data_IF_908661844279
#
_entry.id   IF_908661844279
#
_cell.length_a   1.000
_cell.length_b   1.000
_cell.length_c   1.000
_cell.angle_alpha   90.00
_cell.angle_beta   90.00
_cell.angle_gamma   90.00
#
_symmetry.space_group_name_H-M   'P 1'
#
loop_
_entity.id
_entity.type
_entity.pdbx_description
1 polymer ?
#
# COMPACT_ATOMS: atom_id res chain seq x y z
N UNK A 1 -1.66 31.50 -5.04
CA UNK A 1 -2.19 32.14 -4.47
C UNK A 1 -1.53 32.79 -3.61
N UNK A 2 -0.42 32.40 -2.27
CA UNK A 2 0.15 32.99 -1.30
C UNK A 2 1.21 32.82 -0.92
N UNK A 3 1.48 34.09 -1.73
CA UNK A 3 3.05 34.59 -1.75
C UNK A 3 2.90 35.69 -1.79
N UNK A 4 2.74 36.26 -0.83
CA UNK A 4 3.36 38.00 -0.39
C UNK A 4 4.08 38.63 0.72
N UNK A 5 3.17 37.72 2.00
CA UNK A 5 3.26 37.95 3.32
C UNK A 5 5.04 37.74 3.67
N UNK A 6 5.72 36.72 3.63
CA UNK A 6 7.06 36.14 3.34
C UNK A 6 8.06 36.63 3.19
N UNK A 7 7.38 37.58 2.32
CA UNK A 7 8.75 38.48 1.43
C UNK A 7 8.94 39.94 2.19
N UNK A 8 7.81 40.46 2.95
CA UNK A 8 7.95 41.55 4.06
C UNK A 8 8.44 41.14 4.91
N UNK A 9 8.34 40.12 5.65
CA UNK A 9 8.91 39.29 6.95
C UNK A 9 10.61 39.26 6.78
N UNK A 10 11.03 38.42 5.75
CA UNK A 10 12.60 38.65 5.33
C UNK A 10 13.06 39.80 5.33
N UNK A 11 12.53 41.14 4.20
CA UNK A 11 13.33 42.52 4.94
C UNK A 11 13.57 43.30 5.69
N UNK A 12 12.38 42.83 6.61
CA UNK A 12 12.56 43.66 8.29
C UNK A 12 13.41 43.05 9.50
N UNK A 13 13.63 41.38 9.03
CA UNK A 13 14.63 40.74 9.66
C UNK A 13 16.33 41.08 9.13
N UNK A 14 16.39 41.40 7.99
CA UNK A 14 17.42 41.96 7.48
C UNK A 14 18.35 43.27 8.12
N UNK A 15 17.50 43.91 8.39
CA UNK A 15 17.93 45.36 9.15
C UNK A 15 18.06 45.57 10.70
N UNK A 16 17.42 44.45 11.49
CA UNK A 16 17.62 44.47 12.68
C UNK A 16 19.04 43.95 12.87
N UNK A 17 19.79 42.88 11.85
CA UNK A 17 20.92 42.33 12.52
C UNK A 17 22.17 42.63 12.16
N UNK A 18 21.88 43.78 11.56
CA UNK A 18 23.48 44.71 11.57
C UNK A 18 23.66 45.30 12.46
N UNK A 19 23.80 44.89 13.87
CA UNK A 19 24.55 45.27 15.07
C UNK A 19 24.84 43.83 16.09
N UNK A 20 25.50 42.97 15.70
CA UNK A 20 26.39 42.22 16.91
C UNK A 20 27.53 41.99 16.25
N UNK A 21 28.35 42.59 16.74
CA UNK A 21 30.38 42.62 16.30
C UNK A 21 30.59 41.09 16.33
N UNK A 22 31.35 40.71 15.05
CA UNK A 22 31.77 39.35 14.69
C UNK A 22 32.68 39.78 14.27
N UNK A 23 34.12 38.78 15.06
CA UNK A 23 35.48 39.02 14.83
C UNK A 23 36.04 38.83 13.32
N UNK A 24 36.33 39.81 12.71
CA UNK A 24 37.23 39.56 11.60
C UNK A 24 37.92 38.29 11.24
N UNK A 25 37.53 37.18 10.48
CA UNK A 25 37.86 36.17 10.19
C UNK A 25 38.50 36.44 8.84
N UNK A 26 39.89 36.50 8.46
CA UNK A 26 40.85 36.56 7.01
C UNK A 26 39.96 36.56 6.03
N UNK A 27 39.63 37.32 5.25
CA UNK A 27 38.94 37.07 3.48
C UNK A 27 39.41 36.00 3.24
N UNK A 28 40.65 35.53 3.41
CA UNK A 28 40.98 34.28 2.51
C UNK A 28 40.40 33.15 3.41
N UNK A 29 40.01 32.98 4.54
CA UNK A 29 39.22 31.88 5.14
C UNK A 29 37.81 32.05 4.47
N UNK A 30 37.05 32.85 4.58
CA UNK A 30 35.92 33.24 3.74
C UNK A 30 35.60 32.52 2.43
N UNK A 31 36.55 33.72 1.68
CA UNK A 31 36.91 32.63 0.42
C UNK A 31 37.01 30.94 0.28
N UNK A 32 37.90 30.65 1.12
CA UNK A 32 38.02 28.82 1.72
C UNK A 32 36.55 27.99 1.92
N UNK A 33 36.21 28.83 3.13
CA UNK A 33 34.85 28.35 3.44
C UNK A 33 33.47 28.48 2.12
N UNK A 34 33.58 29.43 1.40
CA UNK A 34 32.70 29.40 0.45
C UNK A 34 32.77 28.59 -0.94
N UNK A 35 34.31 28.49 -1.12
CA UNK A 35 34.23 27.65 -1.92
C UNK A 35 34.03 25.79 -2.01
N UNK A 36 34.37 25.55 -0.70
CA UNK A 36 34.31 24.38 0.26
C UNK A 36 33.12 24.03 0.06
N UNK A 37 31.92 24.99 0.67
CA UNK A 37 30.51 24.98 0.18
C UNK A 37 30.18 24.41 -1.14
N UNK A 38 30.54 25.24 -2.30
CA UNK A 38 30.54 25.00 -3.25
C UNK A 38 30.85 23.98 -4.24
N UNK A 39 31.69 23.17 -3.43
CA UNK A 39 32.49 21.78 -3.37
C UNK A 39 31.52 21.03 -2.96
N UNK A 40 31.05 21.02 -2.02
CA UNK A 40 30.02 20.23 -1.53
C UNK A 40 29.13 20.37 -1.83
N UNK A 41 28.45 21.21 -2.01
CA UNK A 41 27.00 21.60 -2.78
C UNK A 41 27.57 20.85 -4.43
N UNK A 42 28.38 20.84 -5.16
CA UNK A 42 28.32 20.45 -6.69
C UNK A 42 28.44 18.98 -6.26
N UNK A 43 29.27 18.25 -5.52
CA UNK A 43 29.89 17.22 -5.02
C UNK A 43 28.63 16.16 -4.39
N UNK A 44 27.60 17.04 -3.59
CA UNK A 44 26.63 16.67 -3.00
C UNK A 44 25.13 16.42 -3.40
N UNK A 45 24.90 17.62 -4.23
CA UNK A 45 23.60 17.75 -5.28
C UNK A 45 23.63 16.76 -6.30
N UNK A 46 23.03 15.79 -6.11
CA UNK A 46 22.39 15.27 -6.80
C UNK A 46 20.99 15.06 -6.76
N UNK A 47 20.67 15.99 -8.55
CA UNK A 47 19.14 16.54 -8.79
C UNK A 47 18.11 15.03 -8.70
N UNK A 48 19.10 13.74 -8.42
CA UNK A 48 18.05 12.46 -8.35
C UNK A 48 17.77 11.99 -6.86
N UNK A 49 18.63 12.45 -6.01
CA UNK A 49 18.53 12.72 -4.55
C UNK A 49 17.74 13.84 -4.04
N UNK A 50 16.22 13.29 -4.20
CA UNK A 50 15.19 14.38 -3.35
C UNK A 50 15.30 13.63 -1.97
N UNK A 51 14.56 14.17 -1.17
CA UNK A 51 13.88 14.13 0.38
C UNK A 51 13.38 12.73 0.06
N UNK A 52 12.43 12.63 -0.89
CA UNK A 52 11.58 11.16 -0.96
C UNK A 52 12.41 10.17 -1.18
N UNK A 53 12.90 10.14 -1.90
CA UNK A 53 13.95 8.62 -1.95
C UNK A 53 14.92 8.40 -0.86
N UNK A 54 14.91 9.49 0.15
CA UNK A 54 15.77 9.52 0.94
C UNK A 54 14.98 8.37 2.15
N UNK A 55 13.75 9.13 2.50
CA UNK A 55 13.10 8.74 2.85
C UNK A 55 12.56 7.12 2.62
N UNK A 56 12.14 7.05 1.54
CA UNK A 56 11.81 5.54 0.53
C UNK A 56 13.06 4.45 1.07
N UNK A 57 13.49 5.25 1.27
CA UNK A 57 14.99 4.31 1.76
C UNK A 57 15.29 3.84 2.71
N UNK A 58 14.81 4.75 4.00
CA UNK A 58 14.70 4.52 5.43
C UNK A 58 13.67 3.86 6.02
N UNK A 59 12.49 4.12 5.06
CA UNK A 59 11.25 2.72 5.55
C UNK A 59 11.43 1.92 4.79
N UNK A 60 12.07 1.10 3.68
CA UNK A 60 12.20 -0.22 3.59
C UNK A 60 11.99 -1.21 4.07
N UNK A 61 12.41 -1.07 4.93
CA UNK A 61 12.66 -2.67 6.21
C UNK A 61 11.37 -2.27 7.15
N UNK A 62 10.78 -1.34 7.43
CA UNK A 62 9.40 -1.20 7.63
C UNK A 62 8.74 -1.88 7.07
N UNK A 63 8.39 -1.28 5.33
CA UNK A 63 7.89 -2.17 4.19
C UNK A 63 7.37 -3.35 4.07
N UNK A 64 8.74 -3.84 4.35
CA UNK A 64 8.64 -5.42 3.96
C UNK A 64 8.59 -5.85 5.20
N UNK A 65 8.58 -5.79 6.48
CA UNK A 65 8.23 -6.28 7.56
C UNK A 65 6.70 -5.59 7.61
N UNK A 66 6.27 -5.24 7.09
CA UNK A 66 4.55 -4.82 6.72
C UNK A 66 3.65 -5.76 5.65
N UNK A 67 5.14 -5.73 5.03
CA UNK A 67 4.80 -6.95 4.05
C UNK A 67 4.33 -8.56 4.43
N UNK A 68 5.42 -8.96 4.93
CA UNK A 68 5.52 -10.08 5.51
C UNK A 68 4.25 -10.09 7.04
N UNK A 69 4.12 -9.09 7.79
CA UNK A 69 2.89 -9.58 8.26
C UNK A 69 1.54 -9.47 8.04
N UNK A 70 1.47 -8.78 6.78
CA UNK A 70 0.09 -8.56 6.20
C UNK A 70 -0.13 -10.25 5.52
N UNK A 71 1.18 -11.09 4.79
CA UNK A 71 0.94 -12.24 4.38
C UNK A 71 0.63 -13.48 5.49
N UNK A 72 1.00 -13.31 6.70
CA UNK A 72 0.54 -13.71 8.15
C UNK A 72 -0.99 -13.90 8.20
N UNK A 73 -1.38 -12.51 8.34
CA UNK A 73 -2.36 -12.45 8.58
C UNK A 73 -3.90 -12.87 7.31
N UNK A 74 -3.24 -12.85 6.00
CA UNK A 74 -4.21 -13.04 5.06
C UNK A 74 -4.31 -14.64 5.54
N UNK A 75 -3.83 -15.54 6.01
CA UNK A 75 -3.91 -16.96 6.34
C UNK A 75 -4.91 -17.11 7.54
N UNK A 76 -4.48 -15.94 8.61
CA UNK A 76 -5.56 -16.16 9.53
C UNK A 76 -6.87 -15.96 9.32
N UNK A 77 -6.89 -14.72 8.51
CA UNK A 77 -8.79 -14.71 8.11
C UNK A 77 -8.96 -15.62 7.32
N UNK A 78 -8.53 -16.29 6.70
CA UNK A 78 -8.67 -18.00 6.06
C UNK A 78 -9.45 -18.85 7.01
N UNK A 79 -7.85 -19.16 7.72
CA UNK A 79 -8.78 -20.16 8.63
C UNK A 79 -9.87 -19.12 9.37
N UNK A 80 -10.09 -18.53 9.75
CA UNK A 80 -11.01 -17.64 10.39
C UNK A 80 -12.59 -18.22 10.06
N UNK A 81 -12.59 -17.82 8.77
CA UNK A 81 -13.62 -17.27 8.22
C UNK A 81 -14.09 -19.41 7.60
N UNK A 82 -12.97 -20.31 7.51
CA UNK A 82 -13.19 -21.76 8.02
C UNK A 82 -14.04 -22.07 8.95
N UNK A 83 -13.53 -21.75 9.68
CA UNK A 83 -14.13 -22.05 11.68
C UNK A 83 -15.51 -21.68 11.63
N UNK A 84 -15.55 -20.13 11.67
CA UNK A 84 -16.80 -19.79 11.50
C UNK A 84 -17.57 -19.91 11.22
N UNK A 85 -17.54 -20.56 9.23
CA UNK A 85 -19.22 -21.05 8.56
C UNK A 85 -18.93 -22.86 9.05
N UNK A 86 -17.65 -23.52 9.65
CA UNK A 86 -17.96 -24.94 10.18
C UNK A 86 -18.88 -24.81 11.37
N UNK A 87 -18.61 -23.54 12.21
CA UNK A 87 -19.48 -23.43 13.34
C UNK A 87 -20.82 -23.29 13.06
N UNK A 88 -21.22 -22.33 12.33
CA UNK A 88 -22.75 -22.00 11.96
C UNK A 88 -23.20 -23.38 11.30
N UNK A 89 -23.01 -24.01 10.50
CA UNK A 89 -23.04 -25.50 9.41
C UNK A 89 -23.02 -26.73 11.03
N UNK A 90 -22.51 -26.84 11.50
CA UNK A 90 -22.52 -27.66 12.78
C UNK A 90 -23.54 -27.27 13.64
N UNK A 91 -23.75 -26.13 14.25
CA UNK A 91 -25.07 -26.08 14.85
C UNK A 91 -26.55 -25.94 14.17
N UNK A 92 -26.42 -25.61 12.78
CA UNK A 92 -27.73 -25.62 12.13
C UNK A 92 -28.07 -27.18 12.03
N UNK A 93 -27.37 -28.12 11.87
CA UNK A 93 -27.65 -29.64 11.73
C UNK A 93 -27.54 -30.46 13.22
N UNK A 94 -27.04 -29.66 13.94
CA UNK A 94 -27.05 -30.96 15.09
C UNK A 94 -28.12 -30.14 15.93
N UNK A 95 -28.36 -28.67 16.12
CA UNK A 95 -29.57 -28.18 16.74
C UNK A 95 -30.81 -28.36 16.47
N UNK A 96 -30.13 -27.44 15.07
CA UNK A 96 -31.75 -26.49 14.64
C UNK A 96 -32.74 -27.16 13.80
N UNK A 97 -31.39 -28.69 13.43
CA UNK A 97 -32.69 -29.47 12.45
C UNK A 97 -33.58 -30.12 13.05
N UNK A 98 -32.77 -31.22 14.13
CA UNK A 98 -33.74 -31.93 15.26
C UNK A 98 -35.16 -31.21 15.54
N UNK A 99 -34.68 -30.08 16.35
CA UNK A 99 -35.62 -29.13 16.71
C UNK A 99 -36.37 -28.49 15.42
N UNK A 100 -36.48 -28.57 14.33
CA UNK A 100 -37.28 -28.38 13.35
C UNK A 100 -37.79 -29.13 12.90
N UNK A 101 -37.47 -30.75 12.82
CA UNK A 101 -38.51 -31.97 12.64
C UNK A 101 -39.68 -32.35 13.49
N UNK A 102 -39.05 -31.43 14.77
CA UNK A 102 -40.83 -31.72 15.40
C UNK A 102 -41.47 -30.61 15.56
N UNK A 103 -41.02 -29.90 14.93
CA UNK A 103 -41.77 -27.90 15.49
C UNK A 103 -42.40 -27.63 13.61
N UNK A 104 -42.15 -28.23 12.64
CA UNK A 104 -42.07 -27.91 11.53
C UNK A 104 -42.69 -28.83 10.24
N UNK A 105 -43.71 -28.13 9.46
CA UNK A 105 -43.65 -29.56 8.03
C UNK A 105 -42.61 -29.91 7.23
N UNK A 106 -42.72 -30.84 6.95
CA UNK A 106 -41.16 -31.78 6.21
C UNK A 106 -41.02 -30.90 4.95
N UNK A 107 -42.21 -30.76 4.42
CA UNK A 107 -41.86 -29.32 3.31
C UNK A 107 -40.77 -28.07 3.33
N UNK A 108 -41.39 -27.60 4.64
CA UNK A 108 -41.09 -26.03 4.80
C UNK A 108 -39.77 -26.44 4.90
N UNK A 109 -39.00 -27.39 6.06
CA UNK A 109 -37.75 -28.31 6.20
C UNK A 109 -36.98 -28.30 5.34
N UNK A 110 -37.70 -29.33 4.48
CA UNK A 110 -36.92 -29.36 3.01
C UNK A 110 -36.90 -28.48 2.28
N UNK A 111 -37.39 -27.52 1.86
CA UNK A 111 -36.98 -25.62 1.73
C UNK A 111 -35.92 -25.19 1.97
N UNK A 112 -35.81 -24.84 3.34
CA UNK A 112 -34.72 -24.34 3.93
C UNK A 112 -33.46 -25.09 3.75
N UNK A 113 -33.95 -26.58 4.45
CA UNK A 113 -32.15 -27.33 3.83
C UNK A 113 -31.52 -27.22 2.21
N UNK A 114 -32.76 -27.65 1.36
CA UNK A 114 -31.85 -27.12 0.07
C UNK A 114 -31.56 -25.68 -0.47
N UNK A 115 -32.19 -24.60 0.31
CA UNK A 115 -31.66 -23.24 -0.05
C UNK A 115 -30.22 -22.83 1.06
N UNK A 116 -30.63 -23.37 1.93
CA UNK A 116 -29.41 -23.48 2.90
C UNK A 116 -28.13 -23.98 2.36
N UNK A 117 -28.08 -25.42 2.05
CA UNK A 117 -27.03 -25.95 1.25
C UNK A 117 -26.79 -25.44 0.06
N UNK A 118 -27.79 -25.04 -0.80
CA UNK A 118 -27.33 -24.11 -1.97
C UNK A 118 -26.40 -23.02 -2.01
N UNK A 119 -26.75 -22.19 -0.49
CA UNK A 119 -25.63 -20.91 0.29
C UNK A 119 -24.83 -21.64 0.38
N UNK A 120 -24.84 -22.15 0.97
CA UNK A 120 -23.19 -23.14 1.51
C UNK A 120 -22.42 -23.63 0.13
N UNK A 121 -22.90 -23.95 -0.79
CA UNK A 121 -22.05 -24.18 -2.03
C UNK A 121 -21.47 -22.80 -2.67
N UNK A 122 -22.63 -22.01 -3.18
CA UNK A 122 -22.03 -20.82 -3.41
C UNK A 122 -21.35 -20.43 -2.58
N UNK A 123 -21.12 -19.74 -1.44
CA UNK A 123 -19.80 -19.24 -0.51
C UNK A 123 -19.08 -20.06 -0.61
N UNK A 124 -18.73 -21.14 -0.89
CA UNK A 124 -17.50 -22.20 -0.48
C UNK A 124 -16.84 -22.22 -2.05
N UNK A 125 -17.80 -21.97 -2.98
CA UNK A 125 -17.38 -21.64 -4.76
C UNK A 125 -16.55 -20.34 -4.49
N UNK A 126 -17.33 -19.33 -4.03
CA UNK A 126 -16.99 -18.01 -4.38
C UNK A 126 -15.78 -17.17 -3.73
N UNK A 127 -15.80 -17.99 -2.61
CA UNK A 127 -14.76 -17.56 -1.22
C UNK A 127 -13.47 -18.64 -1.95
N UNK A 128 -13.50 -19.87 -2.53
CA UNK A 128 -12.55 -20.46 -3.13
C UNK A 128 -11.89 -19.76 -4.17
N UNK A 129 -12.42 -19.20 -5.47
CA UNK A 129 -12.15 -18.71 -7.02
C UNK A 129 -11.60 -16.90 -5.66
N UNK A 130 -11.96 -16.33 -4.84
CA UNK A 130 -11.69 -15.37 -4.63
C UNK A 130 -10.00 -15.57 -3.82
N UNK A 131 -9.78 -16.77 -3.40
CA UNK A 131 -8.51 -17.16 -2.65
C UNK A 131 -7.20 -17.36 -3.55
N UNK A 132 -7.86 -18.22 -4.66
CA UNK A 132 -7.04 -19.25 -5.68
C UNK A 132 -7.28 -18.48 -7.18
N UNK A 133 -8.23 -17.26 -7.79
CA UNK A 133 -7.66 -16.94 -9.07
C UNK A 133 -6.89 -16.01 -8.56
N UNK A 134 -5.65 -16.56 -10.04
CA UNK A 134 -4.53 -15.34 -10.08
C UNK A 134 -4.96 -14.28 -10.23
N UNK A 135 -4.09 -12.88 -9.36
CA UNK A 135 -4.68 -11.61 -9.60
C UNK A 135 -4.18 -11.11 -11.54
N UNK A 136 -3.60 -12.48 -11.94
CA UNK A 136 -3.08 -11.84 -13.61
C UNK A 136 -2.08 -11.08 -13.21
N UNK A 137 -1.59 -10.60 -14.63
CA UNK A 137 -0.22 -10.11 -15.04
C UNK A 137 -0.44 -8.89 -16.22
N UNK A 138 0.75 -7.87 -15.84
CA UNK A 138 0.34 -6.44 -17.09
C UNK A 138 0.91 -7.17 -18.32
N UNK A 139 0.39 -6.94 -19.29
CA UNK A 139 0.82 -7.36 -21.04
C UNK A 139 2.20 -7.03 -21.02
N UNK A 140 3.35 -7.40 -22.06
CA UNK A 140 4.61 -7.16 -22.16
C UNK A 140 4.68 -7.19 -23.58
N UNK A 141 3.25 -6.94 -24.10
CA UNK A 141 3.19 -6.32 -25.65
C UNK A 141 3.41 -4.37 -25.56
N UNK A 142 4.20 -3.74 -26.71
CA UNK A 142 3.46 -2.13 -26.73
C UNK A 142 2.55 -2.16 -26.84
N UNK A 143 1.58 -1.61 -25.93
CA UNK A 143 0.37 -1.04 -25.88
C UNK A 143 0.37 0.26 -26.38
N UNK A 144 -0.14 0.86 -27.84
CA UNK A 144 -0.21 2.58 -27.84
C UNK A 144 -1.00 2.97 -26.53
N UNK A 145 -1.17 2.17 -25.52
CA UNK A 145 -1.46 2.99 -24.30
C UNK A 145 -0.73 3.75 -23.73
N UNK A 146 -0.74 5.16 -22.66
CA UNK A 146 -0.11 5.92 -22.60
C UNK A 146 0.60 5.20 -21.15
N UNK A 147 1.93 4.99 -21.24
CA UNK A 147 2.47 4.54 -20.20
C UNK A 147 2.97 6.03 -19.07
N UNK A 148 2.23 5.47 -17.52
CA UNK A 148 2.06 6.65 -16.71
C UNK A 148 3.05 6.71 -15.89
N UNK A 149 4.29 5.62 -15.51
CA UNK A 149 5.43 5.44 -14.63
C UNK A 149 5.89 4.53 -15.02
N UNK A 150 7.23 4.14 -14.69
CA UNK A 150 8.11 3.10 -14.29
C UNK A 150 7.96 2.32 -13.13
N UNK A 151 7.94 0.99 -12.97
CA UNK A 151 7.67 0.22 -12.09
C UNK A 151 9.21 0.22 -11.25
N UNK A 152 9.80 0.77 -9.74
CA UNK A 152 11.06 0.72 -9.66
C UNK A 152 11.62 -0.47 -9.28
N UNK A 153 10.42 -1.26 -8.59
CA UNK A 153 11.05 -2.88 -8.49
C UNK A 153 11.05 -3.91 -9.80
N UNK A 154 9.97 -3.68 -10.37
CA UNK A 154 9.87 -4.41 -11.46
C UNK A 154 10.41 -4.01 -12.87
N UNK A 155 11.16 -3.12 -12.86
CA UNK A 155 11.96 -2.45 -14.18
C UNK A 155 10.83 -2.66 -15.29
N UNK A 156 10.07 -2.33 -15.29
CA UNK A 156 9.32 -2.52 -16.24
C UNK A 156 7.59 -1.06 -16.56
N UNK A 157 7.56 -0.55 -18.01
CA UNK A 157 6.53 -0.13 -18.03
C UNK A 157 5.12 0.13 -17.16
N UNK A 158 4.83 0.90 -16.31
CA UNK A 158 3.58 0.74 -15.93
C UNK A 158 1.80 0.93 -16.71
N UNK A 159 1.48 0.10 -17.42
CA UNK A 159 0.04 0.13 -17.79
C UNK A 159 -0.86 1.34 -16.82
N UNK A 160 -1.70 1.81 -17.59
CA UNK A 160 -2.62 2.36 -16.63
C UNK A 160 -3.65 1.67 -15.76
N UNK A 161 -3.68 2.02 -14.34
CA UNK A 161 -4.53 1.06 -13.51
C UNK A 161 -3.47 0.65 -13.00
N UNK A 162 -2.06 -0.14 -13.15
CA UNK A 162 -1.20 -0.70 -12.87
C UNK A 162 -1.12 -0.35 -11.80
N UNK A 163 -0.57 -1.40 -10.50
CA UNK A 163 0.27 -1.40 -9.08
C UNK A 163 0.92 -2.44 -8.58
N UNK A 164 1.86 -2.09 -8.21
CA UNK A 164 2.95 -2.65 -8.00
C UNK A 164 2.69 -3.49 -6.37
N UNK A 165 2.10 -4.85 -5.95
CA UNK A 165 2.40 -5.51 -4.78
C UNK A 165 3.17 -5.60 -4.44
N UNK A 166 3.74 -5.28 -2.85
CA UNK A 166 4.88 -5.98 -2.00
C UNK A 166 4.67 -7.67 -1.63
N UNK A 167 3.77 -7.76 -1.16
CA UNK A 167 3.45 -9.24 -0.88
C UNK A 167 3.40 -9.94 -2.12
N UNK A 168 2.61 -9.69 -3.30
CA UNK A 168 2.86 -10.74 -4.23
C UNK A 168 4.10 -10.46 -5.45
N UNK A 169 4.46 -9.44 -4.83
CA UNK A 169 6.14 -9.59 -5.77
C UNK A 169 6.21 -9.08 -7.24
N UNK A 170 5.21 -8.34 -7.50
CA UNK A 170 4.52 -8.11 -8.90
C UNK A 170 3.83 -6.97 -9.62
N UNK A 171 4.08 -6.48 -10.49
CA UNK A 171 2.58 -5.31 -10.71
C UNK A 171 1.96 -6.00 -11.71
N UNK A 172 0.16 -5.76 -10.99
CA UNK A 172 -0.82 -6.23 -11.26
C UNK A 172 -1.81 -5.34 -11.97
N UNK A 173 -2.63 -5.47 -13.06
CA UNK A 173 -3.56 -4.39 -14.07
C UNK A 173 -4.99 -4.61 -13.06
N UNK A 174 -5.24 -3.14 -13.11
CA UNK A 174 -6.75 -2.83 -12.50
C UNK A 174 -6.53 -3.26 -10.94
N UNK A 175 -5.37 -3.27 -10.21
CA UNK A 175 -5.48 -3.81 -8.98
C UNK A 175 -6.21 -2.54 -7.91
N UNK A 176 -7.08 -3.33 -7.15
CA UNK A 176 -7.45 -2.85 -5.94
C UNK A 176 -6.89 -2.46 -4.89
N UNK A 177 -6.98 -3.73 -4.51
CA UNK A 177 -5.81 -3.94 -3.39
C UNK A 177 -5.18 -5.26 -3.14
N UNK A 178 -4.45 -5.40 -2.07
CA UNK A 178 -4.07 -6.47 -1.49
C UNK A 178 -5.11 -7.40 -0.61
N UNK A 179 -6.14 -8.51 -0.29
CA UNK A 179 -6.94 -8.55 0.88
C UNK A 179 -5.96 -9.51 1.55
#
# INVERSE_FOLDING_TARGET
>A
MRCSVLHLLRCVRLRLCSRRGRSRLPLWTQRIQAYIKLLAQSLCFNSLTDSDVVFDSIFEPVFVTVDYVTRWFGMVFVCLVVILTSSVVMITYIVLLPLALTTYSPAWIAWHSLYGNWNLIMIAFHYYKAIKTSPGYPPAEKNDRPFVSVCKKCIMPKPARTHHCGICNRCILKMDHHC
#
